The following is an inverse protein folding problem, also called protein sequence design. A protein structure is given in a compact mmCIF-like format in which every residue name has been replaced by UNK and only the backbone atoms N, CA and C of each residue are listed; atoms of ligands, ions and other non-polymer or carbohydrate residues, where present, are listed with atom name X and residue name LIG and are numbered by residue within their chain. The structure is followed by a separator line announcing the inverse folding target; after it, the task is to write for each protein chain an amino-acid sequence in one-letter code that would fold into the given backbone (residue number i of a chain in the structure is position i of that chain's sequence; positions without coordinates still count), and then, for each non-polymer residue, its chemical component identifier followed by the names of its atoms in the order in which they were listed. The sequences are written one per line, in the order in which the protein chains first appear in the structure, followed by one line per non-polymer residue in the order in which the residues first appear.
data_IF_366704413912
#
_entry.id   IF_366704413912
#
_cell.length_a   1.000
_cell.length_b   1.000
_cell.length_c   1.000
_cell.angle_alpha   90.00
_cell.angle_beta   90.00
_cell.angle_gamma   90.00
#
_symmetry.space_group_name_H-M   'P 1'
#
loop_
_entity.id
_entity.type
_entity.pdbx_description
1 polymer ?
#
# COMPACT_ATOMS: atom_id res chain seq x y z
N UNK A 1 -45.95 17.47 -26.78
CA UNK A 1 -47.53 18.11 -25.92
C UNK A 1 -47.49 19.99 -26.19
N UNK A 2 -46.61 20.45 -26.04
CA UNK A 2 -46.63 22.09 -26.21
C UNK A 2 -46.87 22.47 -27.88
N UNK A 3 -46.27 22.23 -28.46
CA UNK A 3 -46.36 22.28 -30.01
C UNK A 3 -47.38 21.76 -30.36
N UNK A 4 -48.22 20.65 -30.20
CA UNK A 4 -49.58 19.91 -30.44
C UNK A 4 -50.95 21.16 -29.88
N UNK A 5 -50.65 22.04 -28.78
CA UNK A 5 -51.27 22.76 -28.43
C UNK A 5 -50.92 24.16 -28.98
N UNK A 6 -50.22 24.90 -29.32
CA UNK A 6 -50.26 25.78 -29.91
C UNK A 6 -50.78 25.65 -31.39
N UNK A 7 -50.77 24.40 -31.71
CA UNK A 7 -51.55 24.51 -33.57
C UNK A 7 -53.28 24.73 -33.25
N UNK A 8 -53.63 23.65 -32.44
CA UNK A 8 -55.22 23.85 -32.03
C UNK A 8 -55.69 25.75 -31.72
N UNK A 9 -54.86 25.87 -31.29
CA UNK A 9 -55.27 27.40 -30.76
C UNK A 9 -55.21 28.51 -32.05
N UNK A 10 -54.10 27.95 -32.57
CA UNK A 10 -54.23 29.07 -34.11
C UNK A 10 -55.46 28.45 -35.17
N UNK A 11 -55.61 27.43 -35.25
CA UNK A 11 -56.69 27.40 -36.32
C UNK A 11 -58.23 27.58 -35.77
N UNK A 12 -58.36 27.82 -34.59
CA UNK A 12 -59.89 28.09 -34.11
C UNK A 12 -59.89 30.11 -34.04
N UNK A 13 -58.94 30.91 -34.04
CA UNK A 13 -58.83 31.78 -33.97
C UNK A 13 -59.17 32.24 -35.49
N UNK A 14 -58.53 31.80 -36.64
CA UNK A 14 -58.53 31.85 -38.22
C UNK A 14 -60.02 31.75 -38.51
N UNK A 15 -60.52 30.90 -38.26
CA UNK A 15 -62.02 30.34 -38.60
C UNK A 15 -62.99 31.14 -38.33
N UNK A 16 -62.78 31.76 -36.39
CA UNK A 16 -64.03 32.82 -36.19
C UNK A 16 -63.70 33.94 -36.65
N UNK A 17 -62.38 34.74 -36.43
CA UNK A 17 -62.42 35.97 -37.43
C UNK A 17 -62.63 36.25 -38.65
N UNK A 18 -63.04 35.29 -39.73
CA UNK A 18 -63.10 35.47 -41.14
C UNK A 18 -65.00 35.67 -41.00
N UNK A 19 -65.69 34.80 -40.32
CA UNK A 19 -67.15 34.85 -40.12
C UNK A 19 -67.56 35.83 -40.09
N UNK A 20 -67.10 36.12 -38.67
CA UNK A 20 -67.82 37.45 -38.08
C UNK A 20 -67.44 39.17 -39.16
N UNK A 21 -67.00 38.95 -39.49
CA UNK A 21 -66.26 40.34 -40.39
C UNK A 21 -67.04 40.12 -41.67
N UNK A 22 -67.51 39.19 -42.49
CA UNK A 22 -68.09 39.42 -43.64
C UNK A 22 -69.79 39.88 -43.32
N UNK A 23 -69.95 38.91 -42.35
CA UNK A 23 -71.71 39.57 -41.76
C UNK A 23 -71.42 40.78 -41.27
N UNK A 24 -71.11 41.34 -40.56
CA UNK A 24 -71.18 42.54 -40.02
C UNK A 24 -70.81 43.98 -41.12
N UNK A 25 -69.65 43.89 -42.57
CA UNK A 25 -69.94 44.40 -43.59
C UNK A 25 -71.31 44.75 -44.26
N UNK A 26 -72.06 43.20 -44.47
CA UNK A 26 -73.22 42.74 -45.48
C UNK A 26 -74.23 43.37 -44.33
N UNK A 27 -74.64 43.43 -43.01
CA UNK A 27 -75.64 43.80 -42.03
C UNK A 27 -75.60 45.71 -42.33
N UNK A 28 -74.46 46.55 -42.47
CA UNK A 28 -74.49 47.67 -42.04
C UNK A 28 -74.94 48.40 -43.38
N UNK A 29 -74.27 47.70 -44.15
CA UNK A 29 -74.43 48.12 -45.82
C UNK A 29 -75.78 48.04 -46.14
N UNK A 30 -76.68 47.35 -45.63
CA UNK A 30 -78.34 46.92 -46.02
C UNK A 30 -79.08 47.73 -45.24
N UNK A 31 -78.89 48.65 -43.86
CA UNK A 31 -79.46 49.86 -43.06
C UNK A 31 -79.37 51.32 -43.78
N UNK A 32 -78.08 50.93 -44.39
CA UNK A 32 -77.66 52.59 -45.01
C UNK A 32 -78.33 52.61 -46.43
N UNK A 33 -78.97 51.25 -47.14
CA UNK A 33 -79.53 51.11 -48.52
C UNK A 33 -81.15 51.52 -48.16
N UNK A 34 -81.62 50.91 -47.17
CA UNK A 34 -82.80 50.95 -46.96
C UNK A 34 -83.72 52.17 -46.54
N UNK A 35 -82.67 52.63 -45.56
CA UNK A 35 -82.89 54.38 -44.77
C UNK A 35 -82.62 55.31 -46.26
N UNK A 36 -81.76 55.24 -47.17
CA UNK A 36 -81.76 56.01 -48.38
C UNK A 36 -83.33 55.69 -49.27
N UNK A 37 -83.76 54.79 -49.34
CA UNK A 37 -85.00 54.24 -49.78
C UNK A 37 -86.36 54.77 -49.39
N UNK A 38 -86.26 55.01 -48.03
CA UNK A 38 -87.39 55.55 -47.16
C UNK A 38 -87.43 57.70 -47.48
N UNK A 39 -85.93 57.94 -47.50
CA UNK A 39 -86.02 59.32 -48.55
C UNK A 39 -86.32 59.57 -49.85
N UNK A 40 -86.23 58.75 -50.29
CA UNK A 40 -86.93 58.83 -51.85
C UNK A 40 -88.89 58.92 -51.90
N UNK A 41 -88.83 57.77 -51.06
CA UNK A 41 -90.30 57.88 -50.96
C UNK A 41 -91.01 59.16 -50.59
N UNK A 42 -90.48 59.80 -49.86
CA UNK A 42 -90.55 60.96 -49.26
C UNK A 42 -90.54 62.08 -49.98
N UNK A 43 -89.58 62.13 -50.84
CA UNK A 43 -89.00 62.77 -51.99
C UNK A 43 -90.41 63.12 -52.98
N UNK A 44 -90.83 61.81 -53.32
CA UNK A 44 -91.68 61.46 -54.48
C UNK A 44 -92.70 62.07 -54.32
N UNK A 45 -93.04 61.80 -52.61
CA UNK A 45 -94.83 61.95 -52.12
C UNK A 45 -95.03 63.83 -51.73
N UNK A 46 -93.78 64.53 -51.70
CA UNK A 46 -93.88 65.82 -52.21
C UNK A 46 -94.09 66.21 -53.67
N UNK A 47 -93.46 65.49 -54.22
CA UNK A 47 -93.13 65.92 -55.91
C UNK A 47 -94.89 65.67 -56.38
N UNK A 48 -95.30 64.79 -56.23
CA UNK A 48 -96.51 64.40 -56.23
C UNK A 48 -97.59 65.34 -55.92
N UNK A 49 -97.25 66.24 -54.63
CA UNK A 49 -98.46 67.14 -54.17
C UNK A 49 -98.06 68.23 -54.77
N UNK A 50 -96.95 68.70 -55.47
CA UNK A 50 -97.00 69.61 -56.49
C UNK A 50 -97.31 69.27 -58.04
N UNK A 51 -97.39 67.98 -58.46
CA UNK A 51 -97.64 67.85 -59.59
C UNK A 51 -100.09 67.96 -59.15
N UNK A 52 -100.06 67.75 -58.32
CA UNK A 52 -101.67 67.64 -57.70
C UNK A 52 -102.15 69.18 -58.05
N UNK A 53 -100.93 70.16 -57.56
CA UNK A 53 -101.49 71.43 -57.46
C UNK A 53 -101.43 72.52 -58.80
N UNK A 54 -100.28 71.21 -59.65
CA UNK A 54 -100.09 72.16 -61.26
C UNK A 54 -101.63 72.43 -61.78
N UNK A 55 -101.54 73.80 -62.09
CA UNK A 55 -103.00 74.39 -62.96
C UNK A 55 -102.30 74.78 -64.35
N UNK A 56 -101.49 74.94 -64.31
CA UNK A 56 -101.25 75.00 -66.06
C UNK A 56 -100.09 73.69 -66.65
N UNK A 57 -100.61 74.07 -67.58
CA UNK A 57 -99.50 72.46 -68.66
C UNK A 57 -98.27 73.03 -68.53
N UNK A 58 -97.64 74.03 -68.32
CA UNK A 58 -96.28 74.66 -68.14
C UNK A 58 -95.79 74.15 -67.24
N UNK A 59 -96.21 74.07 -66.33
CA UNK A 59 -96.31 73.73 -64.42
C UNK A 59 -96.06 72.32 -64.60
N UNK A 60 -97.63 71.45 -65.17
CA UNK A 60 -97.44 70.17 -65.05
C UNK A 60 -96.30 68.55 -65.24
N UNK A 61 -95.90 69.43 -66.61
CA UNK A 61 -94.83 68.81 -67.51
C UNK A 61 -93.50 68.24 -66.63
N UNK A 62 -93.08 69.39 -66.14
CA UNK A 62 -91.72 69.85 -65.54
C UNK A 62 -91.85 68.49 -63.70
N UNK A 63 -93.39 68.93 -63.30
CA UNK A 63 -93.64 68.24 -62.04
C UNK A 63 -93.81 66.78 -62.45
N UNK A 64 -94.30 66.16 -63.83
CA UNK A 64 -94.65 64.91 -63.70
C UNK A 64 -92.97 64.22 -64.09
N UNK A 65 -92.44 64.92 -64.99
CA UNK A 65 -91.11 63.88 -65.20
C UNK A 65 -90.30 63.94 -63.69
N UNK A 66 -89.95 64.81 -63.21
CA UNK A 66 -89.36 65.05 -61.76
C UNK A 66 -90.56 63.38 -60.99
N UNK A 67 -91.35 63.32 -61.29
CA UNK A 67 -92.06 62.39 -60.20
C UNK A 67 -91.89 61.09 -61.31
N UNK A 68 -91.78 61.00 -61.99
CA UNK A 68 -91.02 59.71 -63.13
C UNK A 68 -90.08 59.21 -62.80
N UNK A 69 -88.78 60.15 -62.75
CA UNK A 69 -87.41 60.42 -62.02
C UNK A 69 -87.49 59.61 -60.45
N UNK A 70 -87.72 60.46 -59.75
CA UNK A 70 -87.90 59.65 -58.48
C UNK A 70 -88.31 58.53 -58.48
N UNK A 71 -89.62 58.10 -59.34
CA UNK A 71 -89.99 56.52 -59.07
C UNK A 71 -88.84 55.74 -59.63
N UNK A 72 -88.39 56.07 -60.70
CA UNK A 72 -87.50 54.87 -61.46
C UNK A 72 -86.27 54.90 -60.53
N UNK A 73 -86.11 55.47 -59.51
CA UNK A 73 -84.74 55.63 -58.66
C UNK A 73 -85.22 55.18 -57.13
N UNK A 74 -86.26 55.12 -57.03
CA UNK A 74 -87.05 53.77 -55.67
C UNK A 74 -86.71 52.77 -56.47
N UNK A 75 -87.65 52.47 -57.65
CA UNK A 75 -87.28 50.52 -58.16
C UNK A 75 -85.90 50.66 -58.16
N UNK A 76 -85.00 51.31 -59.02
CA UNK A 76 -83.71 50.50 -58.95
C UNK A 76 -83.40 50.50 -57.72
N UNK A 77 -83.20 51.16 -56.68
CA UNK A 77 -82.88 50.85 -55.23
C UNK A 77 -83.38 49.64 -54.36
N UNK A 78 -84.90 49.42 -54.85
CA UNK A 78 -85.77 48.18 -54.63
C UNK A 78 -85.16 46.87 -54.83
N UNK A 79 -84.53 47.47 -56.56
CA UNK A 79 -84.15 46.04 -56.95
C UNK A 79 -82.21 45.99 -56.69
N UNK A 80 -81.48 47.22 -56.35
CA UNK A 80 -80.51 46.44 -55.58
C UNK A 80 -80.49 46.42 -54.30
N UNK A 81 -81.37 46.76 -53.47
CA UNK A 81 -81.83 45.33 -52.10
C UNK A 81 -82.15 44.51 -52.46
N UNK A 82 -82.73 43.91 -53.51
CA UNK A 82 -83.20 42.59 -53.66
C UNK A 82 -81.97 41.79 -53.97
N UNK A 83 -81.15 42.18 -54.86
CA UNK A 83 -79.85 41.31 -54.99
C UNK A 83 -78.63 41.11 -53.88
N UNK A 84 -78.69 41.91 -52.69
CA UNK A 84 -78.24 41.88 -51.69
C UNK A 84 -78.82 41.80 -50.35
N UNK A 85 -80.09 41.73 -49.93
CA UNK A 85 -80.55 41.22 -49.32
C UNK A 85 -80.51 39.51 -48.65
N UNK A 86 -79.68 39.46 -47.83
CA UNK A 86 -79.65 37.87 -47.18
C UNK A 86 -80.56 37.76 -46.41
N UNK A 87 -81.51 38.62 -46.42
CA UNK A 87 -83.00 38.47 -45.25
C UNK A 87 -83.95 37.83 -45.20
N UNK A 88 -84.94 37.66 -44.26
CA UNK A 88 -86.56 37.11 -44.94
C UNK A 88 -86.91 37.84 -46.11
N UNK A 89 -87.43 37.44 -47.23
CA UNK A 89 -87.65 37.45 -48.28
C UNK A 89 -88.38 38.07 -47.64
N UNK A 90 -89.81 37.97 -47.46
CA UNK A 90 -90.94 38.51 -47.09
C UNK A 90 -90.69 39.99 -46.42
N UNK A 91 -90.29 40.21 -45.43
CA UNK A 91 -89.43 42.14 -45.75
C UNK A 91 -89.14 42.45 -46.98
N UNK A 92 -88.52 42.11 -48.06
CA UNK A 92 -88.50 42.94 -49.28
C UNK A 92 -89.80 42.83 -49.88
N UNK A 93 -90.55 41.64 -49.95
CA UNK A 93 -92.08 40.99 -50.87
C UNK A 93 -92.86 42.52 -49.96
N UNK A 94 -92.93 42.49 -48.85
CA UNK A 94 -93.90 43.15 -48.01
C UNK A 94 -94.25 44.82 -48.95
N UNK A 95 -92.73 45.43 -49.43
CA UNK A 95 -92.69 46.81 -49.51
C UNK A 95 -93.15 46.52 -51.29
N UNK A 96 -93.55 46.03 -51.83
CA UNK A 96 -94.30 45.73 -53.61
C UNK A 96 -95.86 46.47 -53.21
N UNK A 97 -96.57 45.06 -52.64
CA UNK A 97 -97.64 45.90 -52.33
C UNK A 97 -98.05 47.41 -51.92
N UNK A 98 -97.46 47.96 -51.60
CA UNK A 98 -97.48 49.62 -51.20
C UNK A 98 -97.12 50.13 -52.17
N UNK A 99 -95.72 49.80 -53.18
CA UNK A 99 -95.48 50.21 -53.82
C UNK A 99 -96.39 50.64 -55.54
N UNK A 100 -96.54 49.31 -56.00
CA UNK A 100 -97.78 49.26 -56.80
C UNK A 100 -99.22 49.98 -56.57
N UNK A 101 -99.35 50.01 -55.12
CA UNK A 101 -100.98 50.47 -55.09
C UNK A 101 -100.55 52.15 -55.07
N UNK A 102 -99.48 52.79 -54.27
CA UNK A 102 -99.39 53.86 -54.34
C UNK A 102 -98.79 54.54 -56.49
N UNK A 103 -98.00 53.90 -56.76
CA UNK A 103 -98.34 53.92 -58.13
C UNK A 103 -99.58 54.52 -58.96
N UNK A 104 -100.39 53.67 -59.07
CA UNK A 104 -101.89 53.48 -59.24
C UNK A 104 -102.55 54.85 -58.89
N UNK A 105 -102.19 55.11 -57.88
CA UNK A 105 -102.99 56.52 -57.16
C UNK A 105 -101.98 57.69 -57.60
N UNK A 106 -100.46 57.79 -58.30
CA UNK A 106 -99.67 58.43 -58.73
C UNK A 106 -100.51 58.93 -60.10
N UNK A 107 -100.60 58.05 -60.61
CA UNK A 107 -100.79 57.92 -62.13
C UNK A 107 -102.87 58.61 -62.59
N UNK A 108 -103.16 58.30 -61.60
CA UNK A 108 -104.68 58.69 -61.25
C UNK A 108 -104.25 60.25 -61.19
N UNK A 109 -104.17 60.37 -59.90
CA UNK A 109 -103.51 61.81 -59.83
C UNK A 109 -102.95 62.77 -61.09
N UNK A 110 -101.97 62.36 -61.40
CA UNK A 110 -101.85 62.75 -62.94
C UNK A 110 -102.91 63.40 -64.19
N UNK A 111 -103.41 61.98 -63.93
CA UNK A 111 -104.66 61.93 -64.77
C UNK A 111 -106.28 63.21 -64.54
N UNK A 112 -106.29 62.87 -63.56
CA UNK A 112 -106.97 63.79 -62.84
C UNK A 112 -106.55 65.66 -62.98
N UNK A 113 -105.24 65.77 -62.66
CA UNK A 113 -104.26 67.05 -63.41
C UNK A 113 -104.67 67.65 -64.79
N UNK A 114 -104.13 66.68 -65.38
CA UNK A 114 -104.22 66.69 -66.68
C UNK A 114 -105.69 67.15 -67.46
N UNK A 115 -106.52 66.47 -66.39
CA UNK A 115 -108.16 66.82 -66.76
C UNK A 115 -108.88 67.91 -66.40
N UNK A 116 -107.64 68.51 -65.65
CA UNK A 116 -107.76 70.25 -65.17
C UNK A 116 -109.05 69.99 -63.80
N UNK A 117 -109.23 68.32 -63.32
CA UNK A 117 -109.29 68.45 -61.53
C UNK A 117 -108.62 68.71 -60.61
N UNK A 118 -107.86 69.46 -60.61
CA UNK A 118 -106.93 70.04 -59.44
C UNK A 118 -107.35 70.04 -57.88
N UNK A 119 -108.62 69.91 -57.96
CA UNK A 119 -109.22 70.16 -56.42
C UNK A 119 -109.41 68.49 -56.03
N UNK A 120 -109.67 67.77 -57.26
CA UNK A 120 -109.86 66.10 -56.86
C UNK A 120 -108.83 65.38 -56.66
N UNK A 121 -107.56 65.63 -57.44
CA UNK A 121 -106.34 65.31 -57.64
C UNK A 121 -105.28 65.33 -56.11
N UNK A 122 -105.99 66.75 -55.71
CA UNK A 122 -105.16 67.43 -53.98
C UNK A 122 -105.86 66.79 -53.40
N UNK A 123 -107.12 65.88 -52.80
CA UNK A 123 -108.18 65.28 -52.52
C UNK A 123 -107.60 63.92 -52.70
N UNK A 124 -107.27 63.33 -53.39
CA UNK A 124 -106.43 61.62 -53.87
C UNK A 124 -105.24 61.74 -53.04
N UNK A 125 -104.01 62.54 -53.43
CA UNK A 125 -102.97 62.58 -53.02
C UNK A 125 -103.05 63.05 -51.82
N UNK A 126 -103.99 63.38 -50.83
CA UNK A 126 -103.92 63.66 -49.45
C UNK A 126 -103.86 62.28 -48.51
N UNK A 127 -105.54 62.00 -49.34
CA UNK A 127 -105.96 61.26 -48.34
C UNK A 127 -105.40 59.49 -49.04
N UNK A 128 -105.53 58.98 -50.16
CA UNK A 128 -105.28 57.60 -50.74
C UNK A 128 -103.53 57.42 -51.09
N UNK A 129 -102.95 58.83 -51.39
CA UNK A 129 -101.78 58.98 -51.86
C UNK A 129 -101.11 59.17 -50.81
N UNK A 130 -100.84 59.91 -49.62
CA UNK A 130 -100.56 60.04 -47.82
C UNK A 130 -100.62 58.12 -47.29
N UNK A 131 -101.99 57.98 -47.38
CA UNK A 131 -102.06 56.08 -47.18
C UNK A 131 -101.40 55.02 -47.62
N UNK A 132 -100.94 55.39 -49.08
CA UNK A 132 -100.18 54.30 -50.02
C UNK A 132 -98.78 54.62 -49.01
N UNK A 133 -98.17 56.18 -49.01
CA UNK A 133 -97.05 56.13 -48.80
C UNK A 133 -96.63 55.79 -47.22
N UNK A 134 -97.82 55.65 -46.60
CA UNK A 134 -97.26 55.37 -44.79
C UNK A 134 -97.21 53.92 -45.52
N UNK A 135 -97.79 53.03 -45.92
CA UNK A 135 -97.65 51.43 -45.87
C UNK A 135 -96.16 51.59 -46.78
N UNK A 136 -95.97 52.34 -47.69
CA UNK A 136 -94.59 52.06 -48.05
C UNK A 136 -93.36 52.45 -47.08
N UNK A 137 -93.73 53.22 -46.04
CA UNK A 137 -92.62 53.63 -44.70
C UNK A 137 -92.23 52.60 -44.08
N UNK A 138 -93.86 52.04 -43.71
CA UNK A 138 -93.92 51.51 -42.61
C UNK A 138 -93.46 49.59 -43.37
N UNK A 139 -93.50 49.24 -43.94
CA UNK A 139 -92.79 47.94 -44.94
C UNK A 139 -91.02 48.28 -45.04
N UNK A 140 -90.56 49.37 -45.32
CA UNK A 140 -89.21 50.20 -45.16
C UNK A 140 -88.80 49.92 -43.67
N UNK A 141 -89.46 50.64 -43.01
CA UNK A 141 -89.07 50.67 -41.55
C UNK A 141 -89.11 49.29 -40.81
N UNK A 142 -89.81 48.31 -41.14
CA UNK A 142 -89.40 47.14 -40.62
C UNK A 142 -88.27 46.31 -41.55
N UNK A 143 -87.65 46.53 -42.39
CA UNK A 143 -86.21 46.43 -43.12
C UNK A 143 -85.53 46.87 -42.22
N UNK A 144 -85.34 48.11 -41.48
CA UNK A 144 -84.77 49.24 -40.77
C UNK A 144 -84.00 48.65 -39.45
N UNK A 145 -85.26 47.96 -38.90
CA UNK A 145 -85.46 47.23 -37.73
C UNK A 145 -84.85 46.37 -37.61
N UNK A 146 -84.69 45.45 -38.59
CA UNK A 146 -84.51 44.31 -39.14
C UNK A 146 -82.88 44.37 -38.81
N UNK A 147 -82.16 44.85 -40.48
CA UNK A 147 -81.13 45.49 -39.81
C UNK A 147 -80.05 46.04 -38.92
N UNK A 148 -81.32 46.67 -37.88
CA UNK A 148 -80.55 47.33 -36.72
C UNK A 148 -80.41 45.77 -35.50
N UNK A 149 -81.58 45.11 -36.01
CA UNK A 149 -81.45 43.92 -34.78
C UNK A 149 -80.22 42.91 -35.06
N UNK A 150 -80.24 42.45 -36.32
CA UNK A 150 -79.00 41.77 -36.58
C UNK A 150 -77.21 42.43 -36.87
N UNK A 151 -77.61 43.59 -36.75
CA UNK A 151 -76.04 44.37 -36.73
C UNK A 151 -75.74 44.29 -34.53
N UNK A 152 -76.62 44.15 -33.99
CA UNK A 152 -76.49 44.27 -32.17
C UNK A 152 -76.64 42.33 -32.32
N UNK A 153 -76.90 41.62 -33.13
CA UNK A 153 -76.57 39.89 -32.35
C UNK A 153 -74.99 40.03 -33.21
N UNK A 154 -74.94 40.17 -33.92
CA UNK A 154 -73.56 40.21 -34.48
C UNK A 154 -72.20 40.68 -33.71
N UNK A 155 -72.42 42.20 -33.47
CA UNK A 155 -71.52 42.36 -32.14
C UNK A 155 -71.57 42.08 -30.80
N UNK A 156 -72.95 41.57 -30.31
CA UNK A 156 -72.97 40.79 -28.76
C UNK A 156 -72.26 39.24 -28.95
N UNK A 157 -72.37 38.51 -30.41
CA UNK A 157 -71.58 37.23 -30.80
C UNK A 157 -69.92 37.43 -30.76
N UNK A 158 -69.63 38.03 -31.26
CA UNK A 158 -67.96 38.90 -31.26
C UNK A 158 -67.17 39.12 -29.88
N UNK A 159 -68.14 39.60 -28.85
CA UNK A 159 -68.11 39.85 -27.36
C UNK A 159 -67.64 38.49 -27.03
N UNK A 160 -68.62 37.30 -27.25
CA UNK A 160 -68.67 36.25 -26.01
C UNK A 160 -67.56 35.54 -27.12
N UNK A 161 -66.63 35.29 -28.20
CA UNK A 161 -65.63 34.50 -28.95
C UNK A 161 -64.57 34.97 -28.48
N UNK A 162 -63.81 36.55 -28.28
CA UNK A 162 -63.36 36.70 -27.51
C UNK A 162 -62.56 36.53 -26.56
N UNK A 163 -63.96 36.24 -25.63
CA UNK A 163 -63.80 36.07 -24.30
C UNK A 163 -63.47 34.65 -23.85
N UNK A 164 -63.89 33.56 -25.14
CA UNK A 164 -63.34 32.47 -25.30
C UNK A 164 -62.40 32.13 -25.26
N UNK A 165 -61.78 32.90 -26.39
CA UNK A 165 -60.51 32.74 -27.19
C UNK A 165 -59.55 33.29 -26.20
N UNK A 166 -59.93 34.15 -25.07
CA UNK A 166 -58.36 34.34 -24.46
C UNK A 166 -58.74 33.03 -23.04
N UNK A 167 -60.25 32.83 -22.72
CA UNK A 167 -59.63 31.92 -21.77
C UNK A 167 -59.24 30.75 -22.35
N UNK A 168 -59.25 29.82 -23.41
CA UNK A 168 -58.49 28.52 -23.73
C UNK A 168 -56.83 28.99 -24.09
N UNK A 169 -56.47 30.32 -24.43
CA UNK A 169 -55.12 30.22 -24.23
C UNK A 169 -54.68 30.53 -22.79
N UNK A 170 -55.47 31.52 -21.77
CA UNK A 170 -54.79 31.26 -20.55
C UNK A 170 -54.85 29.61 -19.84
N UNK A 171 -55.65 29.08 -20.08
CA UNK A 171 -55.65 27.51 -19.26
C UNK A 171 -54.42 26.92 -20.09
N UNK A 172 -54.13 27.21 -21.55
CA UNK A 172 -53.04 26.16 -21.78
C UNK A 172 -51.94 26.67 -21.51
N UNK A 173 -51.72 27.67 -21.47
CA UNK A 173 -50.81 28.18 -20.76
C UNK A 173 -50.52 28.01 -19.25
N UNK A 174 -50.97 28.32 -18.79
CA UNK A 174 -51.49 27.48 -17.12
C UNK A 174 -50.77 26.03 -17.31
N UNK A 175 -51.36 25.37 -17.62
CA UNK A 175 -50.98 23.83 -17.91
C UNK A 175 -49.42 23.49 -18.18
N UNK A 176 -49.25 24.12 -19.42
CA UNK A 176 -47.62 24.30 -19.90
C UNK A 176 -47.04 24.24 -18.57
N UNK A 177 -47.30 25.13 -17.97
CA UNK A 177 -46.54 25.96 -16.54
C UNK A 177 -46.41 25.22 -15.69
N UNK A 178 -47.16 24.87 -15.34
CA UNK A 178 -47.61 23.40 -14.40
C UNK A 178 -46.64 22.16 -14.55
N UNK A 179 -46.78 21.62 -15.92
CA UNK A 179 -45.93 20.51 -16.36
C UNK A 179 -44.27 20.31 -16.12
N UNK A 180 -44.15 22.10 -16.71
CA UNK A 180 -42.36 22.17 -16.47
C UNK A 180 -42.15 22.32 -15.48
N UNK A 181 -42.82 23.13 -13.73
CA UNK A 181 -42.75 22.69 -12.64
C UNK A 181 -42.30 21.45 -11.84
N UNK A 182 -43.38 20.54 -12.25
CA UNK A 182 -43.22 19.36 -12.20
C UNK A 182 -42.57 18.49 -12.34
N UNK A 183 -41.91 18.91 -13.51
CA UNK A 183 -40.63 17.87 -14.61
C UNK A 183 -39.60 18.44 -13.68
N UNK A 184 -39.24 19.65 -14.02
CA UNK A 184 -38.17 20.43 -12.55
C UNK A 184 -38.02 20.17 -11.20
N UNK A 185 -39.19 19.58 -10.64
CA UNK A 185 -39.02 19.12 -9.19
C UNK A 185 -38.37 17.96 -9.34
N UNK A 186 -39.10 16.81 -10.26
CA UNK A 186 -39.13 15.17 -10.10
C UNK A 186 -37.63 15.66 -11.11
N UNK A 187 -36.92 16.10 -11.87
CA UNK A 187 -35.73 15.86 -12.02
C UNK A 187 -34.50 16.61 -10.87
N UNK A 188 -35.16 17.32 -10.32
CA UNK A 188 -34.20 17.81 -9.46
C UNK A 188 -33.85 16.76 -8.26
N UNK A 189 -35.26 16.06 -7.70
CA UNK A 189 -35.39 15.00 -6.55
C UNK A 189 -34.91 13.56 -7.28
N UNK A 190 -35.06 13.54 -8.46
CA UNK A 190 -33.93 12.38 -8.88
C UNK A 190 -32.57 12.62 -8.86
N UNK A 191 -31.76 13.86 -9.60
CA UNK A 191 -30.53 13.93 -9.18
C UNK A 191 -29.69 14.17 -7.54
N UNK A 192 -31.20 14.42 -6.12
CA UNK A 192 -30.79 14.83 -4.54
C UNK A 192 -30.86 12.64 -4.66
N UNK A 193 -31.83 11.84 -4.95
CA UNK A 193 -31.45 10.52 -4.70
C UNK A 193 -30.06 10.16 -5.29
N UNK A 194 -29.75 10.21 -6.47
CA UNK A 194 -28.47 9.42 -6.87
C UNK A 194 -27.14 10.11 -6.34
N UNK A 195 -27.27 11.70 -5.92
CA UNK A 195 -26.07 12.19 -5.32
C UNK A 195 -26.42 11.51 -3.73
N UNK A 196 -27.45 11.45 -3.37
CA UNK A 196 -27.18 10.60 -2.15
C UNK A 196 -26.98 12.45 -1.08
N UNK A 197 -26.68 13.71 -1.37
CA UNK A 197 -26.93 14.56 -0.40
C UNK A 197 -27.04 15.61 -1.77
N UNK A 198 -26.85 16.98 -1.12
CA UNK A 198 -26.40 17.86 -1.86
C UNK A 198 -25.03 17.99 -2.60
N UNK A 199 -25.14 18.46 -4.04
CA UNK A 199 -24.74 18.56 -4.76
C UNK A 199 -22.90 19.01 -4.30
N UNK A 200 -23.54 20.39 -2.95
CA UNK A 200 -22.08 21.02 -2.75
C UNK A 200 -21.44 20.09 -1.47
N UNK A 201 -22.16 19.07 -0.71
CA UNK A 201 -21.43 18.15 0.30
C UNK A 201 -21.18 17.37 -0.67
N UNK A 202 -21.56 16.57 -2.17
CA UNK A 202 -20.76 15.35 -2.54
C UNK A 202 -19.44 16.23 -2.97
N UNK A 203 -19.71 17.12 -3.75
CA UNK A 203 -17.94 18.15 -3.93
C UNK A 203 -16.81 17.61 -3.19
N UNK A 204 -17.45 18.57 -1.96
CA UNK A 204 -16.51 18.80 -0.75
C UNK A 204 -15.99 17.36 -0.20
N UNK A 205 -16.52 16.08 0.18
CA UNK A 205 -16.16 15.31 0.40
C UNK A 205 -15.64 14.30 -0.42
N UNK A 206 -15.93 14.54 -2.40
CA UNK A 206 -14.73 13.76 -3.10
C UNK A 206 -13.63 15.06 -2.78
N UNK A 207 -13.25 16.25 -3.24
CA UNK A 207 -12.18 17.36 -2.73
C UNK A 207 -11.33 16.68 -1.60
N UNK A 208 -12.24 16.10 -0.40
CA UNK A 208 -11.57 15.90 0.69
C UNK A 208 -10.64 14.48 0.58
N UNK A 209 -11.20 13.59 0.01
CA UNK A 209 -11.00 12.29 -0.45
C UNK A 209 -9.65 12.87 -1.15
N UNK A 210 -9.50 13.63 -2.44
CA UNK A 210 -8.52 14.17 -3.53
C UNK A 210 -7.53 14.44 -2.55
N UNK A 211 -7.52 15.30 -1.64
CA UNK A 211 -6.28 15.99 -1.06
C UNK A 211 -5.77 14.70 0.36
N UNK A 212 -6.68 13.84 -0.02
CA UNK A 212 -5.65 12.82 1.13
C UNK A 212 -6.36 13.05 2.32
N UNK A 213 -7.28 13.93 2.77
CA UNK A 213 -7.98 13.97 4.13
C UNK A 213 -9.17 12.82 3.96
N UNK A 214 -8.96 11.68 5.12
CA UNK A 214 -9.77 10.48 5.10
C UNK A 214 -10.55 10.79 6.01
N UNK A 215 -10.51 11.37 7.04
CA UNK A 215 -11.33 12.26 8.02
C UNK A 215 -12.78 11.27 7.87
N UNK A 216 -13.69 11.12 9.05
CA UNK A 216 -14.87 11.08 8.71
C UNK A 216 -15.47 12.34 8.65
N UNK A 217 -16.32 12.75 7.50
CA UNK A 217 -16.99 13.71 7.44
C UNK A 217 -18.42 13.88 8.05
N UNK A 218 -18.80 14.63 8.36
CA UNK A 218 -20.28 14.47 9.28
C UNK A 218 -21.08 14.67 8.69
N UNK A 219 -21.31 13.69 7.21
CA UNK A 219 -22.60 14.02 6.61
C UNK A 219 -23.28 12.54 7.16
N UNK A 220 -24.72 12.65 7.45
CA UNK A 220 -25.25 11.70 8.29
C UNK A 220 -25.31 10.77 7.50
N UNK A 221 -26.24 9.28 7.72
CA UNK A 221 -26.03 7.97 7.22
C UNK A 221 -26.65 7.93 5.42
N UNK A 222 -25.00 8.04 4.49
CA UNK A 222 -25.78 8.02 3.21
C UNK A 222 -26.88 7.41 2.49
N UNK A 223 -27.64 7.73 1.43
CA UNK A 223 -28.58 6.65 0.65
C UNK A 223 -27.97 5.17 0.29
N UNK A 224 -28.70 4.37 0.57
CA UNK A 224 -27.74 3.25 0.10
C UNK A 224 -28.18 3.34 -1.80
N UNK A 225 -27.04 3.24 -2.22
CA UNK A 225 -26.54 3.23 -3.98
C UNK A 225 -26.54 4.52 -4.37
N UNK A 226 -25.90 5.37 -3.53
CA UNK A 226 -25.81 6.80 -4.20
C UNK A 226 -24.76 6.87 -4.32
N UNK A 227 -24.29 8.00 -4.83
CA UNK A 227 -22.38 8.38 -5.40
C UNK A 227 -21.82 8.53 -3.91
N UNK A 228 -22.68 9.30 -2.99
CA UNK A 228 -22.28 9.11 -1.48
C UNK A 228 -21.56 8.18 -0.54
N UNK A 229 -22.60 7.04 -0.64
CA UNK A 229 -22.22 5.94 -0.26
C UNK A 229 -21.06 5.38 -0.73
N UNK A 230 -21.09 5.20 -1.78
CA UNK A 230 -19.79 4.49 -3.03
C UNK A 230 -18.17 5.47 -2.14
N UNK A 231 -18.12 6.76 -2.28
CA UNK A 231 -17.07 7.71 -2.06
C UNK A 231 -16.87 7.31 -0.66
N UNK A 232 -17.92 7.85 0.72
CA UNK A 232 -17.60 7.15 1.90
C UNK A 232 -17.10 5.82 2.11
N UNK A 233 -17.71 4.56 1.38
CA UNK A 233 -17.24 3.32 1.29
C UNK A 233 -15.83 3.61 0.86
N UNK A 234 -15.38 4.30 -0.34
CA UNK A 234 -13.91 3.87 -1.05
C UNK A 234 -12.99 4.40 0.03
N UNK A 235 -13.66 5.90 0.86
CA UNK A 235 -13.10 5.96 2.03
C UNK A 235 -12.39 5.37 2.73
N UNK A 236 -13.35 4.76 3.77
CA UNK A 236 -12.83 3.83 4.43
C UNK A 236 -12.16 3.23 4.12
N UNK A 237 -12.25 2.57 2.86
CA UNK A 237 -11.24 1.07 2.29
C UNK A 237 -9.62 1.78 2.40
N UNK A 238 -9.80 2.80 2.25
CA UNK A 238 -8.21 3.78 1.74
C UNK A 238 -8.03 4.25 2.88
N UNK A 239 -8.34 4.47 4.05
CA UNK A 239 -8.35 4.86 5.54
C UNK A 239 -7.72 3.74 6.05
N UNK A 240 -8.32 2.58 6.12
CA UNK A 240 -7.76 0.73 6.51
C UNK A 240 -6.56 0.58 5.69
N UNK A 241 -6.43 0.94 4.18
CA UNK A 241 -4.87 0.27 3.84
C UNK A 241 -3.77 1.68 4.02
N UNK A 242 -4.03 2.96 4.21
CA UNK A 242 -3.11 3.96 4.76
C UNK A 242 -2.60 3.33 6.35
N UNK A 243 -3.80 3.11 6.75
CA UNK A 243 -3.48 2.71 8.59
C UNK A 243 -2.59 1.55 8.59
N UNK A 244 -2.81 0.44 7.74
CA UNK A 244 -2.27 -0.66 7.91
C UNK A 244 -0.82 -0.93 6.83
N UNK A 245 -0.34 0.46 6.48
CA UNK A 245 0.69 0.51 5.59
C UNK A 245 2.03 0.92 6.96
N UNK A 246 0.79 2.16 7.80
CA UNK A 246 1.76 3.00 8.46
C UNK A 246 1.87 1.99 9.67
N UNK A 247 1.30 1.22 10.20
CA UNK A 247 1.47 0.01 10.66
C UNK A 247 2.47 -1.10 10.71
N UNK A 248 2.61 -1.22 9.25
CA UNK A 248 3.62 -1.51 8.54
C UNK A 248 4.67 -1.20 8.38
N UNK A 249 4.75 0.29 8.41
CA UNK A 249 6.25 0.87 8.22
C UNK A 249 6.48 0.98 9.80
N UNK A 250 5.95 0.81 10.84
CA UNK A 250 6.32 0.96 12.50
C UNK A 250 7.18 -0.35 12.26
N UNK A 251 6.34 -1.17 11.67
CA UNK A 251 6.83 -2.77 12.19
C UNK A 251 8.74 -2.63 11.92
N UNK A 252 8.22 -2.35 10.45
CA UNK A 252 9.63 -2.35 9.64
C UNK A 252 10.69 -1.57 10.72
N UNK A 253 10.33 -0.19 11.11
CA UNK A 253 11.16 0.49 11.45
C UNK A 253 11.52 -0.63 12.88
N UNK A 254 10.62 -0.68 13.84
CA UNK A 254 10.92 -1.57 14.67
C UNK A 254 12.11 -2.68 14.62
N UNK A 255 11.95 -3.52 13.46
CA UNK A 255 12.87 -4.53 13.37
C UNK A 255 13.89 -4.28 13.17
N UNK A 256 14.13 -2.87 11.98
CA UNK A 256 15.41 -2.25 11.74
C UNK A 256 16.33 -1.68 12.75
N UNK A 257 15.62 -1.56 13.97
CA UNK A 257 16.49 -0.97 15.31
C UNK A 257 16.89 -2.27 15.82
N UNK A 258 15.94 -3.45 16.09
CA UNK A 258 16.39 -4.32 16.46
C UNK A 258 17.50 -5.52 15.40
N UNK A 259 17.65 -4.97 14.26
CA UNK A 259 18.62 -5.28 13.36
C UNK A 259 20.25 -4.87 13.90
N UNK A 260 19.97 -3.51 14.35
CA UNK A 260 21.00 -2.83 14.66
C UNK A 260 21.45 -3.37 16.14
N UNK A 261 20.58 -3.54 16.51
CA UNK A 261 21.37 -3.59 17.77
C UNK A 261 21.99 -5.14 17.60
N UNK A 262 21.13 -5.96 17.11
CA UNK A 262 21.86 -7.56 16.95
C UNK A 262 23.00 -6.99 16.07
N UNK A 263 23.51 -6.82 15.34
CA UNK A 263 24.42 -6.83 14.33
C UNK A 263 25.76 -6.20 15.17
N UNK A 264 25.95 -4.48 16.01
CA UNK A 264 26.45 -4.03 17.06
C UNK A 264 26.96 -4.86 18.02
N UNK A 265 25.94 -5.99 18.96
CA UNK A 265 26.23 -6.99 20.14
C UNK A 265 27.19 -8.13 18.84
N UNK A 266 26.95 -8.69 17.49
CA UNK A 266 27.36 -9.38 16.77
C UNK A 266 29.35 -8.93 16.21
N UNK A 267 29.39 -7.81 16.37
CA UNK A 267 30.57 -7.04 16.02
C UNK A 267 31.37 -6.97 17.33
N UNK A 268 30.73 -6.87 18.69
CA UNK A 268 31.31 -6.91 19.84
C UNK A 268 31.70 -8.32 20.36
N UNK A 269 30.99 -9.12 19.98
CA UNK A 269 30.87 -10.69 19.62
C UNK A 269 32.25 -11.11 18.96
N UNK A 270 32.33 -10.72 17.93
CA UNK A 270 33.71 -11.06 16.74
C UNK A 270 34.87 -10.31 17.31
N UNK A 271 34.68 -9.09 17.98
CA UNK A 271 35.99 -8.11 18.51
C UNK A 271 36.42 -9.53 19.74
N UNK A 272 35.94 -9.83 20.75
CA UNK A 272 36.43 -10.04 21.54
C UNK A 272 36.63 -11.63 21.34
N UNK A 273 36.13 -12.60 20.28
CA UNK A 273 36.40 -13.38 19.73
C UNK A 273 37.64 -13.29 18.85
N UNK A 274 38.00 -12.06 18.18
CA UNK A 274 39.27 -11.89 17.78
C UNK A 274 40.20 -11.90 18.61
N UNK A 275 39.84 -11.45 19.69
CA UNK A 275 41.04 -10.87 20.67
C UNK A 275 41.67 -12.75 21.50
N UNK A 276 40.13 -13.13 21.90
CA UNK A 276 40.71 -14.17 22.26
C UNK A 276 41.20 -15.29 21.56
N UNK A 277 40.98 -15.38 20.01
CA UNK A 277 42.11 -16.23 18.81
C UNK A 277 43.46 -15.16 18.96
N UNK A 278 44.05 -14.15 19.10
CA UNK A 278 44.92 -13.44 19.30
C UNK A 278 45.71 -13.81 20.67
N UNK A 279 44.79 -14.00 21.68
CA UNK A 279 45.81 -14.61 22.83
C UNK A 279 45.96 -15.98 22.80
N UNK A 280 45.03 -16.91 22.06
CA UNK A 280 45.21 -18.52 21.59
C UNK A 280 46.85 -18.42 20.89
N UNK A 281 46.53 -17.61 19.78
CA UNK A 281 47.70 -17.52 18.74
C UNK A 281 49.25 -17.34 19.53
N UNK A 282 49.30 -15.89 20.85
CA UNK A 282 50.31 -16.37 21.62
C UNK A 282 51.02 -17.04 22.53
N UNK A 283 49.45 -17.65 23.25
CA UNK A 283 49.99 -18.84 23.89
C UNK A 283 50.07 -19.95 23.28
N UNK A 284 50.30 -20.47 21.84
CA UNK A 284 50.81 -21.08 21.45
C UNK A 284 51.99 -20.90 20.65
N UNK A 285 52.69 -20.10 20.49
CA UNK A 285 53.99 -19.29 20.66
C UNK A 285 54.77 -19.73 21.78
N UNK A 286 53.91 -19.42 22.88
CA UNK A 286 54.95 -19.42 23.79
C UNK A 286 54.74 -21.31 24.82
N UNK A 287 53.95 -21.74 23.98
CA UNK A 287 54.13 -22.99 24.05
C UNK A 287 55.14 -24.14 23.34
N UNK A 288 54.91 -23.73 22.17
CA UNK A 288 56.33 -23.75 21.56
C UNK A 288 57.44 -23.42 21.07
N UNK A 289 57.71 -22.22 21.76
CA UNK A 289 59.14 -21.82 22.86
C UNK A 289 59.58 -22.80 24.05
N UNK A 290 58.15 -23.25 24.99
CA UNK A 290 59.00 -24.18 25.79
C UNK A 290 58.67 -25.73 25.60
N UNK A 291 58.25 -25.50 24.35
CA UNK A 291 58.47 -27.22 24.04
C UNK A 291 60.06 -27.30 23.17
N UNK A 292 60.57 -26.42 22.59
CA UNK A 292 61.86 -26.09 22.06
C UNK A 292 62.44 -26.20 23.13
N UNK A 293 62.71 -25.82 24.28
CA UNK A 293 63.36 -25.53 25.29
C UNK A 293 63.98 -26.79 26.23
N UNK A 294 62.34 -27.47 26.10
CA UNK A 294 62.27 -28.77 26.97
C UNK A 294 63.21 -29.93 25.72
N UNK A 295 62.89 -30.18 24.52
CA UNK A 295 63.75 -30.83 23.83
C UNK A 295 65.32 -30.57 24.36
N UNK A 296 65.66 -29.08 24.07
CA UNK A 296 66.82 -29.16 24.13
C UNK A 296 67.86 -29.13 25.55
N UNK A 297 66.84 -29.31 26.42
CA UNK A 297 67.25 -29.39 28.23
C UNK A 297 67.30 -31.34 27.84
N UNK A 298 66.28 -31.72 27.43
CA UNK A 298 66.54 -33.27 27.10
C UNK A 298 68.20 -34.03 26.71
N UNK A 299 67.83 -32.74 25.15
CA UNK A 299 69.05 -33.51 24.46
C UNK A 299 70.58 -33.20 25.66
N UNK A 300 70.89 -31.91 26.20
CA UNK A 300 71.90 -32.09 27.17
C UNK A 300 72.26 -32.77 28.43
N UNK A 301 71.05 -32.85 28.44
CA UNK A 301 71.00 -33.96 29.92
C UNK A 301 71.11 -35.82 29.61
N UNK A 302 70.49 -36.15 28.23
CA UNK A 302 71.27 -36.97 27.46
C UNK A 302 72.97 -36.99 27.27
N UNK A 303 73.75 -35.86 26.99
CA UNK A 303 74.91 -35.93 26.85
C UNK A 303 75.65 -35.62 28.33
N UNK A 304 74.88 -35.16 29.39
CA UNK A 304 75.64 -35.47 30.81
C UNK A 304 75.59 -36.35 30.83
N UNK A 305 74.35 -37.23 30.99
CA UNK A 305 74.18 -39.08 31.06
C UNK A 305 75.07 -39.85 30.78
N UNK A 306 75.35 -39.70 29.35
CA UNK A 306 76.63 -40.23 28.31
C UNK A 306 78.00 -39.90 29.24
N UNK A 307 78.10 -38.61 29.55
CA UNK A 307 79.82 -38.70 30.06
C UNK A 307 79.80 -38.87 31.66
N UNK A 308 78.78 -39.19 32.11
CA UNK A 308 78.55 -39.62 33.41
C UNK A 308 78.85 -41.39 33.31
N UNK A 309 78.04 -41.79 32.59
CA UNK A 309 78.18 -43.25 31.79
C UNK A 309 79.91 -43.81 31.54
N UNK A 310 80.63 -42.85 30.99
CA UNK A 310 81.89 -42.95 30.46
C UNK A 310 82.11 -42.97 31.78
N UNK A 311 82.54 -42.15 32.75
CA UNK A 311 82.88 -41.92 33.68
C UNK A 311 82.87 -43.55 34.38
N UNK A 312 81.85 -43.32 35.19
CA UNK A 312 81.17 -44.79 35.63
C UNK A 312 82.01 -46.18 34.71
N UNK A 313 81.87 -46.31 34.03
CA UNK A 313 82.96 -47.52 32.98
C UNK A 313 83.97 -47.29 33.50
N UNK A 314 84.73 -46.14 33.52
CA UNK A 314 86.09 -46.36 33.63
C UNK A 314 86.03 -46.17 35.37
N UNK A 315 85.52 -45.95 35.96
CA UNK A 315 85.28 -46.48 37.76
C UNK A 315 85.16 -47.73 37.89
N UNK A 316 84.65 -48.60 37.28
CA UNK A 316 84.58 -50.04 37.12
C UNK A 316 85.86 -50.75 36.48
N UNK A 317 86.64 -50.20 35.49
CA UNK A 317 87.71 -50.84 35.15
C UNK A 317 88.91 -50.85 36.51
N UNK A 318 89.00 -49.56 36.72
CA UNK A 318 89.44 -49.00 37.77
C UNK A 318 89.28 -50.28 39.07
N UNK A 319 88.32 -50.06 39.54
CA UNK A 319 87.79 -50.98 40.43
C UNK A 319 88.12 -52.42 40.23
N UNK A 320 87.95 -53.03 38.76
CA UNK A 320 88.30 -54.34 38.30
C UNK A 320 89.71 -54.42 38.32
N UNK A 321 90.50 -53.49 38.17
CA UNK A 321 92.26 -53.63 38.26
C UNK A 321 92.62 -53.37 39.65
N UNK A 322 91.88 -53.05 40.65
CA UNK A 322 92.46 -53.00 41.97
C UNK A 322 91.64 -54.69 42.54
N UNK A 323 90.93 -55.26 42.50
CA UNK A 323 90.40 -56.74 42.83
C UNK A 323 91.66 -57.49 42.31
N UNK A 324 92.09 -57.48 41.03
CA UNK A 324 93.17 -57.81 40.29
C UNK A 324 93.91 -57.71 41.16
N UNK A 325 94.33 -56.79 41.94
CA UNK A 325 95.79 -56.60 42.56
C UNK A 325 95.73 -57.06 43.71
N UNK A 326 94.16 -56.46 44.60
CA UNK A 326 94.08 -57.63 45.39
C UNK A 326 94.47 -59.01 45.24
N UNK A 327 93.54 -59.60 44.66
CA UNK A 327 93.94 -61.65 44.09
C UNK A 327 95.90 -61.78 43.98
N UNK A 328 96.77 -61.04 43.42
CA UNK A 328 98.13 -60.65 43.30
C UNK A 328 98.91 -60.80 44.90
N UNK A 329 97.68 -59.45 45.63
CA UNK A 329 98.58 -59.38 47.18
C UNK A 329 98.42 -60.61 48.01
N UNK A 330 96.97 -61.66 47.89
CA UNK A 330 96.51 -62.80 48.35
C UNK A 330 97.32 -63.68 48.17
N UNK A 331 97.71 -64.20 46.99
CA UNK A 331 98.76 -64.93 46.28
C UNK A 331 100.26 -65.08 47.09
N UNK A 332 100.89 -63.82 46.66
CA UNK A 332 101.94 -63.29 47.64
C UNK A 332 101.67 -63.62 48.93
N UNK A 333 101.23 -63.25 49.45
CA UNK A 333 100.89 -63.75 50.80
C UNK A 333 100.97 -64.97 51.41
N UNK A 334 100.32 -66.06 50.43
CA UNK A 334 100.36 -67.11 50.48
C UNK A 334 101.76 -67.99 50.53
N UNK A 335 101.81 -67.69 48.88
CA UNK A 335 103.65 -67.87 49.31
C UNK A 335 104.50 -67.76 50.34
N UNK A 336 104.58 -66.67 50.93
CA UNK A 336 105.40 -66.29 51.97
C UNK A 336 105.09 -67.37 53.24
N UNK A 337 104.09 -67.35 53.29
CA UNK A 337 103.46 -67.95 54.51
C UNK A 337 103.85 -69.51 54.08
N UNK A 338 103.96 -70.06 52.93
CA UNK A 338 104.57 -71.51 53.37
C UNK A 338 106.01 -71.20 53.40
N UNK A 339 107.03 -70.11 52.87
CA UNK A 339 108.22 -70.03 53.10
C UNK A 339 108.58 -70.17 54.66
N UNK A 340 107.77 -69.20 55.03
CA UNK A 340 107.96 -68.84 56.78
C UNK A 340 107.82 -70.39 57.40
N UNK A 341 106.70 -71.45 56.92
CA UNK A 341 106.61 -72.75 57.34
C UNK A 341 107.88 -73.75 56.86
N UNK A 342 108.53 -73.41 56.40
CA UNK A 342 109.66 -73.85 56.13
C UNK A 342 110.75 -73.48 57.09
N UNK A 343 110.73 -72.22 57.18
CA UNK A 343 111.91 -71.13 58.13
C UNK A 343 111.91 -72.03 59.54
N UNK A 344 110.61 -72.22 59.78
CA UNK A 344 109.96 -72.60 61.25
C UNK A 344 110.88 -74.24 61.19
N UNK A 345 110.22 -74.88 60.16
CA UNK A 345 110.99 -76.35 60.17
C UNK A 345 112.28 -76.44 60.42
N UNK A 346 112.71 -75.23 59.78
CA UNK A 346 114.94 -75.67 59.69
C UNK A 346 114.55 -75.28 61.40
N UNK A 347 114.37 -74.44 61.65
CA UNK A 347 114.64 -73.81 63.23
C UNK A 347 114.70 -74.84 64.05
N UNK A 348 113.14 -75.66 64.19
CA UNK A 348 113.22 -77.01 64.78
C UNK A 348 114.37 -77.61 64.75
N UNK A 349 114.44 -78.11 63.26
CA UNK A 349 115.50 -79.06 63.16
C UNK A 349 116.69 -78.89 63.56
N UNK A 350 117.53 -77.19 63.94
CA UNK A 350 118.56 -77.02 63.99
C UNK A 350 118.33 -76.59 65.68
N UNK A 351 117.42 -76.46 66.35
CA UNK A 351 117.18 -76.19 67.64
C UNK A 351 117.41 -78.29 68.24
N UNK A 352 117.15 -79.19 67.25
CA UNK A 352 117.18 -80.44 67.57
C UNK A 352 118.80 -80.90 67.28
N UNK A 353 119.23 -80.58 66.42
CA UNK A 353 120.51 -80.64 65.96
C UNK A 353 121.46 -80.42 66.64
N UNK A 354 121.52 -78.95 67.43
CA UNK A 354 121.97 -78.60 68.32
C UNK A 354 121.74 -79.33 69.83
N UNK A 355 120.70 -79.59 70.40
CA UNK A 355 120.53 -80.13 71.35
C UNK A 355 121.29 -81.38 71.25
N UNK A 356 121.10 -82.38 70.38
CA UNK A 356 122.17 -83.49 70.06
C UNK A 356 123.66 -83.34 70.59
N UNK A 357 124.18 -82.54 69.63
CA UNK A 357 125.65 -81.87 69.41
C UNK A 357 126.22 -81.27 71.42
N UNK A 358 124.88 -80.65 71.98
CA UNK A 358 125.10 -79.92 73.44
C UNK A 358 125.49 -81.81 74.61
N UNK A 359 124.04 -82.50 73.97
CA UNK A 359 124.35 -84.01 74.76
C UNK A 359 125.74 -84.60 74.64
N UNK A 360 125.78 -84.82 73.57
CA UNK A 360 127.22 -85.05 72.94
C UNK A 360 128.85 -84.41 73.37
N UNK A 361 128.72 -83.47 73.59
CA UNK A 361 129.52 -82.80 74.15
C UNK A 361 129.66 -83.19 75.47
N UNK A 362 128.55 -82.97 76.34
CA UNK A 362 128.52 -83.54 77.60
C UNK A 362 129.14 -84.38 77.91
N UNK A 363 129.23 -85.42 76.88
CA UNK A 363 129.36 -86.63 76.59
C UNK A 363 130.96 -86.92 76.63
N UNK A 364 131.96 -86.16 76.47
CA UNK A 364 133.16 -86.03 75.93
C UNK A 364 133.65 -85.01 76.99
N UNK A 365 133.44 -85.34 78.48
CA UNK A 365 133.85 -84.44 79.28
C UNK A 365 134.70 -83.16 79.37
N UNK A 366 136.09 -83.06 80.06
CA UNK A 366 136.77 -81.55 79.83
C UNK A 366 137.21 -81.33 78.31
N UNK A 367 137.61 -81.53 77.58
CA UNK A 367 137.44 -81.49 76.33
C UNK A 367 136.22 -81.21 75.08
N UNK A 368 135.28 -81.32 75.80
CA UNK A 368 133.63 -80.68 74.85
C UNK A 368 133.35 -79.14 75.55
N UNK A 369 133.96 -78.62 76.65
CA UNK A 369 133.34 -77.20 77.11
C UNK A 369 132.97 -76.01 76.01
N UNK A 370 134.02 -76.07 74.82
CA UNK A 370 133.88 -74.99 73.95
C UNK A 370 132.70 -75.63 72.77
N UNK A 371 132.57 -76.82 72.47
CA UNK A 371 131.49 -77.33 71.85
C UNK A 371 129.81 -76.91 72.54
N UNK A 372 130.06 -77.51 73.61
CA UNK A 372 128.74 -77.43 74.63
C UNK A 372 128.04 -75.54 74.79
N UNK A 373 129.16 -74.62 75.03
CA UNK A 373 128.65 -73.40 74.66
C UNK A 373 128.26 -73.26 73.49
N UNK A 374 129.11 -73.45 72.56
CA UNK A 374 128.41 -72.78 70.96
C UNK A 374 126.54 -73.99 70.36
N UNK A 375 126.80 -75.03 70.88
CA UNK A 375 125.75 -75.97 70.95
C UNK A 375 124.53 -74.98 71.64
N UNK A 376 124.92 -74.63 72.59
CA UNK A 376 123.94 -73.35 73.60
C UNK A 376 123.66 -72.28 73.14
N UNK A 377 124.41 -71.77 72.63
CA UNK A 377 124.03 -70.19 71.24
C UNK A 377 123.74 -70.58 69.78
N UNK A 378 123.36 -71.76 69.43
CA UNK A 378 122.95 -72.60 68.02
C UNK A 378 121.84 -72.88 68.36
N UNK A 379 121.35 -73.44 69.55
CA UNK A 379 120.16 -73.44 70.21
C UNK A 379 119.28 -72.08 70.79
N UNK A 380 119.77 -71.26 71.24
CA UNK A 380 119.26 -69.93 71.53
C UNK A 380 118.77 -69.07 70.06
N UNK A 381 119.82 -69.39 69.16
CA UNK A 381 119.71 -68.45 67.77
C UNK A 381 118.54 -69.41 66.69
N UNK A 382 118.43 -71.03 67.11
CA UNK A 382 117.48 -71.82 66.29
C UNK A 382 116.02 -71.44 66.95
N UNK A 383 115.72 -71.06 68.47
CA UNK A 383 114.72 -70.95 69.00
C UNK A 383 114.48 -69.20 68.46
N UNK A 384 115.11 -68.02 68.95
CA UNK A 384 115.02 -66.80 68.11
C UNK A 384 114.34 -67.28 66.84
N UNK A 385 115.32 -67.94 65.65
CA UNK A 385 114.12 -68.02 64.46
C UNK A 385 113.16 -68.29 64.22
N UNK A 386 112.60 -69.41 65.19
CA UNK A 386 111.11 -69.99 65.66
C UNK A 386 110.34 -68.73 65.65
N UNK A 387 110.22 -68.26 66.63
CA UNK A 387 109.84 -67.41 67.39
C UNK A 387 109.83 -66.25 66.25
N UNK A 388 110.99 -65.69 65.84
CA UNK A 388 110.63 -64.47 64.60
C UNK A 388 109.55 -65.06 63.48
N UNK A 389 110.06 -66.23 62.93
CA UNK A 389 109.00 -66.91 62.01
C UNK A 389 107.36 -67.15 62.53
N UNK A 390 107.18 -67.42 63.45
CA UNK A 390 105.85 -67.38 64.14
C UNK A 390 105.28 -65.92 64.24
N UNK A 391 106.12 -64.65 64.72
CA UNK A 391 105.88 -63.36 64.41
C UNK A 391 105.43 -62.62 63.29
N UNK A 392 106.44 -63.37 62.02
CA UNK A 392 105.55 -63.07 60.73
C UNK A 392 104.38 -63.91 60.17
N UNK A 393 104.36 -65.13 60.71
CA UNK A 393 103.12 -65.96 60.26
C UNK A 393 101.74 -65.21 61.17
N UNK A 394 102.03 -64.70 61.90
CA UNK A 394 100.90 -63.60 62.50
C UNK A 394 100.42 -62.51 61.73
N UNK A 395 101.59 -62.28 61.24
CA UNK A 395 101.10 -60.88 60.86
C UNK A 395 101.02 -60.92 59.48
N UNK A 396 101.39 -62.27 58.81
CA UNK A 396 100.37 -62.83 57.47
C UNK A 396 98.87 -63.11 57.42
N UNK A 397 98.64 -63.64 58.96
CA UNK A 397 97.37 -64.56 58.66
C UNK A 397 96.44 -62.70 58.88
N UNK A 398 96.91 -62.15 59.90
CA UNK A 398 96.22 -60.55 60.42
C UNK A 398 96.30 -59.99 58.70
N UNK A 399 97.49 -59.72 57.67
CA UNK A 399 97.20 -59.57 56.66
C UNK A 399 96.03 -60.28 55.25
N UNK A 400 96.19 -61.24 55.61
CA UNK A 400 94.96 -62.40 55.08
C UNK A 400 93.61 -61.38 54.97
N UNK A 401 93.52 -61.52 56.38
CA UNK A 401 91.96 -61.36 56.67
C UNK A 401 91.58 -59.89 56.51
N UNK A 402 92.40 -58.88 56.15
CA UNK A 402 92.65 -57.54 56.10
C UNK A 402 92.05 -57.86 54.49
N UNK A 403 93.30 -58.40 53.80
CA UNK A 403 92.91 -58.08 52.26
C UNK A 403 91.56 -59.02 51.61
N UNK A 404 91.35 -60.13 52.39
CA UNK A 404 89.81 -60.76 52.05
C UNK A 404 88.56 -59.84 52.39
N UNK A 405 88.99 -58.74 53.51
CA UNK A 405 87.62 -57.54 53.57
C UNK A 405 87.67 -56.52 52.85
N UNK A 406 89.01 -56.76 52.48
CA UNK A 406 89.14 -54.72 51.46
C UNK A 406 88.56 -55.71 50.23
N UNK A 407 88.67 -56.88 50.00
CA UNK A 407 88.36 -57.32 48.68
C UNK A 407 86.57 -57.78 48.86
N UNK A 408 86.06 -57.89 49.40
CA UNK A 408 84.83 -57.74 49.57
C UNK A 408 84.39 -56.14 50.28
N UNK A 409 84.64 -55.20 50.09
CA UNK A 409 84.35 -54.20 50.03
C UNK A 409 84.29 -53.43 48.49
N UNK A 410 85.40 -53.95 47.97
CA UNK A 410 86.14 -53.51 46.61
C UNK A 410 84.82 -54.50 45.47
N UNK A 411 84.35 -55.87 45.83
CA UNK A 411 83.23 -56.39 45.59
C UNK A 411 81.83 -55.57 45.21
N UNK A 412 81.57 -55.03 46.47
CA UNK A 412 80.17 -54.48 46.42
C UNK A 412 80.09 -53.37 45.61
N UNK A 413 81.53 -52.49 45.78
CA UNK A 413 81.85 -51.12 44.81
C UNK A 413 81.66 -51.49 43.74
N UNK A 414 82.30 -52.51 42.60
CA UNK A 414 81.87 -52.81 41.75
C UNK A 414 80.46 -53.47 40.99
N UNK A 415 79.95 -53.97 41.92
CA UNK A 415 78.38 -54.01 42.06
C UNK A 415 78.00 -53.02 41.85
N UNK A 416 78.27 -51.84 43.05
CA UNK A 416 77.77 -50.53 42.93
C UNK A 416 77.66 -50.01 41.63
N UNK A 417 78.87 -49.67 41.18
CA UNK A 417 78.73 -49.20 39.67
C UNK A 417 78.44 -49.99 38.27
N UNK A 418 78.07 -51.27 38.37
CA UNK A 418 77.47 -51.78 37.22
C UNK A 418 76.13 -51.33 37.51
N UNK A 419 75.40 -50.87 38.84
CA UNK A 419 73.94 -50.88 39.20
C UNK A 419 73.90 -49.09 38.52
N UNK A 420 75.12 -48.50 38.94
CA UNK A 420 75.36 -46.57 38.17
C UNK A 420 74.96 -46.50 36.80
N UNK A 421 75.43 -47.48 36.04
CA UNK A 421 76.01 -47.24 34.76
C UNK A 421 74.26 -47.97 34.15
N UNK A 422 74.18 -48.85 34.73
CA UNK A 422 72.42 -49.23 34.32
C UNK A 422 71.30 -47.89 34.33
N UNK A 423 71.18 -47.78 35.70
CA UNK A 423 70.18 -46.20 36.38
C UNK A 423 70.91 -45.04 35.13
N UNK A 424 72.05 -44.93 34.72
CA UNK A 424 72.42 -43.91 33.79
C UNK A 424 71.78 -44.71 32.24
N UNK A 425 71.77 -45.34 31.99
CA UNK A 425 71.10 -46.06 30.93
C UNK A 425 70.01 -45.68 30.74
N UNK A 426 69.03 -46.10 32.12
CA UNK A 426 67.43 -46.00 31.69
C UNK A 426 67.12 -44.00 31.67
N UNK A 427 67.99 -43.50 32.22
CA UNK A 427 67.74 -41.69 32.10
C UNK A 427 68.03 -41.12 30.73
N UNK A 428 69.24 -42.32 29.98
CA UNK A 428 69.68 -41.68 28.33
C UNK A 428 68.44 -42.46 27.74
N UNK A 429 67.64 -43.53 28.04
CA UNK A 429 66.44 -43.66 27.32
C UNK A 429 65.49 -42.30 27.47
N UNK A 430 65.65 -42.42 28.68
CA UNK A 430 63.99 -41.62 29.13
C UNK A 430 64.14 -40.11 28.69
N UNK A 431 65.71 -39.47 28.18
CA UNK A 431 65.66 -38.36 27.61
C UNK A 431 65.66 -38.17 26.05
N UNK A 432 65.65 -39.52 25.45
CA UNK A 432 65.31 -40.00 24.24
C UNK A 432 64.30 -39.91 23.94
N UNK A 433 63.07 -40.39 24.38
CA UNK A 433 61.55 -40.32 24.86
C UNK A 433 61.28 -38.91 24.86
N UNK A 434 61.63 -38.21 25.60
CA UNK A 434 61.46 -36.57 25.83
C UNK A 434 61.68 -36.05 24.35
N UNK A 435 62.51 -36.33 23.70
CA UNK A 435 63.43 -35.65 22.85
C UNK A 435 62.59 -35.81 21.81
N UNK A 436 62.08 -37.12 21.17
CA UNK A 436 60.97 -37.48 20.30
C UNK A 436 59.85 -36.98 20.52
N UNK A 437 59.50 -37.18 21.74
CA UNK A 437 57.51 -36.56 21.94
C UNK A 437 57.56 -35.08 21.88
N UNK A 438 59.05 -34.34 22.61
CA UNK A 438 59.12 -33.02 21.82
C UNK A 438 59.20 -32.38 20.55
N UNK A 439 59.40 -33.41 19.40
CA UNK A 439 59.63 -32.78 18.28
C UNK A 439 58.28 -32.98 17.61
N UNK A 440 57.40 -34.38 18.06
CA UNK A 440 56.34 -34.31 17.90
C UNK A 440 54.78 -33.27 18.31
N UNK A 441 55.44 -32.68 19.52
CA UNK A 441 54.26 -32.26 19.99
C UNK A 441 54.79 -30.12 19.02
N UNK A 442 55.55 -30.45 19.00
CA UNK A 442 56.64 -29.31 18.24
C UNK A 442 55.74 -28.88 16.70
N UNK A 443 55.29 -30.25 15.98
CA UNK A 443 54.89 -30.29 14.95
C UNK A 443 53.62 -30.02 15.54
N UNK A 444 52.16 -30.62 16.31
CA UNK A 444 51.29 -31.05 16.28
C UNK A 444 50.96 -29.19 16.84
N UNK A 445 52.19 -28.44 17.21
CA UNK A 445 51.61 -27.01 17.88
C UNK A 445 52.07 -25.74 16.18
N UNK A 446 52.86 -26.38 15.22
CA UNK A 446 52.88 -25.92 14.53
C UNK A 446 51.32 -26.19 12.95
N UNK A 447 51.16 -27.17 13.44
CA UNK A 447 49.89 -27.28 12.58
C UNK A 447 48.44 -26.31 13.11
N UNK A 448 48.57 -26.31 14.33
CA UNK A 448 47.40 -25.82 15.21
C UNK A 448 47.61 -24.07 14.82
N UNK A 449 49.23 -23.82 14.89
CA UNK A 449 49.37 -22.28 14.47
C UNK A 449 49.20 -22.06 12.82
N UNK A 450 48.53 -22.99 12.02
CA UNK A 450 48.51 -22.92 10.57
C UNK A 450 46.84 -22.67 10.55
N UNK A 451 46.00 -23.83 11.38
CA UNK A 451 44.61 -23.61 11.28
C UNK A 451 43.89 -22.17 11.51
#
# INVERSE_FOLDING_TARGET
MVVAMAGLALHDLTITHQASEALARHALGLAAQAQAAEADVARLHRTMKDVALASTPQELRPATAQAQDEAARIDQRLQSLRSGFAGPAALLDAVQPGLLRWSAVRTRVIELTQGGQTLAAATLTRTEGAGAVAAVVHSVDALNQWGAAQSRKLLANAEEDDQRSRATLAAMSAVSALAGALLGVLLMRHVQRTLGADPAVVRHVVQALASGDLRPTPTGLPPPRSLLAAVVQTRAQLAAVVQAVRHKADDVTTASHAIARASANQQEQAMAQSLTLQAVREGLGQLAQRIEHNAHHAAQANDQAQQARQTALAGGEMVAHVTATMGDIRRGAARIQDIVGVIDGLAIQTKLLAMNAAVESARAAGAGHGFAAVAKEVQALAQQSAQAAQAIRHLLDTSAVQVQAGTELIDRSSQGMQQIVATIGTVTDAMAQISEAGQQQQRAVRQLSQS
#
